data_IF_726527164131
#
_entry.id   IF_726527164131
#
_cell.length_a   1.000
_cell.length_b   1.000
_cell.length_c   1.000
_cell.angle_alpha   90.00
_cell.angle_beta   90.00
_cell.angle_gamma   90.00
#
_symmetry.space_group_name_H-M   'P 1'
#
loop_
_entity.id
_entity.type
_entity.pdbx_description
1 polymer ?
#
# COMPACT_ATOMS: atom_id res chain seq x y z
N UNK A 1 9.91 13.47 -31.17
CA UNK A 1 10.06 15.11 -30.65
C UNK A 1 10.88 15.72 -31.21
N UNK A 2 10.51 16.86 -31.29
CA UNK A 2 11.71 18.25 -32.04
C UNK A 2 12.78 18.14 -30.86
N UNK A 3 14.12 18.04 -31.57
CA UNK A 3 15.49 18.29 -30.44
C UNK A 3 15.29 19.37 -29.19
N UNK A 4 13.90 20.31 -29.62
CA UNK A 4 14.05 21.79 -28.76
C UNK A 4 13.02 21.29 -27.51
N UNK A 5 12.11 20.18 -27.42
CA UNK A 5 11.44 19.68 -26.66
C UNK A 5 11.94 18.61 -25.80
N UNK A 6 11.84 18.50 -24.49
CA UNK A 6 11.73 18.01 -23.36
C UNK A 6 10.80 17.03 -23.08
N UNK A 7 10.31 16.10 -22.56
CA UNK A 7 8.92 15.92 -21.75
C UNK A 7 9.81 15.20 -20.32
N UNK A 8 9.33 15.89 -19.50
CA UNK A 8 9.74 15.32 -18.10
C UNK A 8 8.94 14.64 -17.21
N UNK A 9 8.85 13.20 -16.99
CA UNK A 9 7.87 12.87 -16.26
C UNK A 9 8.18 13.02 -14.59
N UNK A 10 7.52 13.89 -13.97
CA UNK A 10 7.55 14.04 -12.89
C UNK A 10 7.28 13.13 -11.87
N UNK A 11 6.73 12.76 -10.53
CA UNK A 11 6.59 11.47 -9.39
C UNK A 11 5.39 11.47 -9.54
N UNK A 12 4.44 11.01 -10.40
CA UNK A 12 3.40 10.92 -10.45
C UNK A 12 2.98 9.49 -10.16
N UNK A 13 3.65 8.92 -9.54
CA UNK A 13 2.79 7.56 -9.01
C UNK A 13 2.69 7.69 -7.43
N UNK A 14 1.59 7.91 -7.10
CA UNK A 14 1.56 7.99 -5.32
C UNK A 14 1.83 6.66 -4.55
N UNK A 15 1.65 5.69 -4.83
CA UNK A 15 2.90 4.51 -4.52
C UNK A 15 4.18 4.54 -4.37
N UNK A 16 4.74 4.81 -5.73
CA UNK A 16 6.33 5.07 -5.56
C UNK A 16 6.93 6.12 -4.58
N UNK A 17 6.64 7.15 -4.57
CA UNK A 17 6.66 8.18 -3.64
C UNK A 17 6.23 8.07 -2.06
N UNK A 18 4.85 6.85 -1.81
CA UNK A 18 4.71 6.76 -0.39
C UNK A 18 5.81 6.85 0.45
N UNK A 19 5.86 7.22 1.34
CA UNK A 19 7.16 7.20 2.72
C UNK A 19 7.43 5.86 3.43
N UNK A 20 8.76 5.29 3.02
CA UNK A 20 8.58 3.81 4.23
C UNK A 20 7.88 3.84 5.17
N UNK A 21 8.01 5.08 6.30
CA UNK A 21 7.51 5.18 7.57
C UNK A 21 5.86 4.55 7.70
N UNK A 22 5.08 5.27 6.61
CA UNK A 22 3.99 4.75 6.58
C UNK A 22 3.36 3.35 5.76
N UNK A 23 4.47 2.61 5.52
CA UNK A 23 4.38 0.95 5.62
C UNK A 23 4.52 0.45 6.64
N UNK A 24 5.65 1.18 7.28
CA UNK A 24 5.85 0.32 8.45
C UNK A 24 5.01 0.71 9.29
N UNK A 25 3.88 1.63 9.43
CA UNK A 25 2.76 1.85 10.35
C UNK A 25 1.77 0.86 9.98
N UNK A 26 1.55 0.43 8.91
CA UNK A 26 0.53 -0.10 8.42
C UNK A 26 0.90 -1.72 8.82
N UNK A 27 2.17 -2.27 8.68
CA UNK A 27 3.05 -3.38 9.20
C UNK A 27 2.76 -3.47 10.49
N UNK A 28 3.00 -2.34 11.21
CA UNK A 28 2.57 -2.79 12.71
C UNK A 28 1.17 -2.95 13.03
N UNK A 29 0.61 -1.98 12.52
CA UNK A 29 -1.13 -2.46 12.47
C UNK A 29 -1.42 -3.81 12.40
N UNK A 30 -1.56 -4.04 10.88
CA UNK A 30 -1.09 -5.73 10.20
C UNK A 30 -1.47 -6.65 11.80
N UNK A 31 -0.43 -6.54 12.39
CA UNK A 31 0.22 -7.26 13.48
C UNK A 31 -0.52 -7.49 14.69
N UNK A 32 -1.92 -6.60 14.98
CA UNK A 32 -2.49 -6.40 16.11
C UNK A 32 -3.70 -7.58 16.19
N UNK A 33 -4.18 -7.98 17.44
CA UNK A 33 -5.02 -8.42 16.83
C UNK A 33 -6.45 -8.20 16.72
N UNK A 34 -7.20 -8.72 16.38
CA UNK A 34 -8.25 -7.77 15.56
C UNK A 34 -8.46 -6.56 15.02
N UNK A 35 -7.28 -6.67 13.77
CA UNK A 35 -7.39 -5.83 13.00
C UNK A 35 -7.15 -6.36 11.15
N UNK A 36 -7.88 -5.74 10.79
CA UNK A 36 -8.24 -6.12 9.10
C UNK A 36 -7.49 -4.71 8.47
N UNK A 37 -6.31 -4.85 7.78
CA UNK A 37 -5.69 -3.72 6.71
C UNK A 37 -6.61 -4.10 5.69
N UNK A 38 -7.23 -2.87 4.67
CA UNK A 38 -7.42 -3.18 3.96
C UNK A 38 -6.39 -1.80 2.99
N UNK A 39 -5.95 -2.43 1.95
CA UNK A 39 -5.02 -2.16 0.87
C UNK A 39 -5.21 -2.32 -1.15
N UNK A 40 -4.66 -1.05 -1.07
CA UNK A 40 -5.10 -1.21 -2.83
C UNK A 40 -3.68 -1.98 -3.65
N UNK A 41 -4.44 -2.83 -5.08
CA UNK A 41 -3.51 -3.95 -4.90
C UNK A 41 -2.16 -3.87 -5.23
N UNK A 42 -1.37 -2.25 -6.19
CA UNK A 42 -0.45 -1.69 -6.10
C UNK A 42 0.48 -1.62 -4.80
N UNK A 43 -0.08 -1.08 -3.43
CA UNK A 43 0.50 -0.84 -2.55
C UNK A 43 0.98 -1.84 -1.83
N UNK A 44 0.30 -3.23 -1.86
CA UNK A 44 0.48 -4.72 -1.04
C UNK A 44 2.00 -5.27 -1.11
N UNK A 45 2.49 -4.70 -2.26
CA UNK A 45 3.54 -5.43 -2.37
C UNK A 45 5.05 -4.02 -1.91
N UNK A 46 4.36 -2.93 -1.96
CA UNK A 46 5.53 -2.22 -1.25
C UNK A 46 6.28 -2.16 -0.07
N UNK A 47 7.55 -2.58 0.11
CA UNK A 47 8.35 -2.48 0.99
C UNK A 47 8.40 -1.55 2.30
N UNK A 48 7.94 -1.99 3.27
CA UNK A 48 8.53 -0.93 4.42
C UNK A 48 10.13 -1.40 4.71
N UNK A 49 10.43 -1.21 6.06
CA UNK A 49 11.93 -1.27 6.69
C UNK A 49 12.15 -2.81 7.01
N UNK A 50 11.12 -3.22 7.46
CA UNK A 50 11.11 -4.84 8.00
C UNK A 50 10.55 -5.67 6.98
N UNK A 51 9.19 -5.47 6.44
CA UNK A 51 8.22 -6.18 5.96
C UNK A 51 7.65 -5.50 5.27
N UNK A 52 6.54 -6.31 4.32
CA UNK A 52 4.98 -5.44 3.57
C UNK A 52 3.95 -6.49 3.55
N UNK A 53 2.78 -5.77 3.41
CA UNK A 53 1.90 -6.32 3.66
C UNK A 53 1.73 -7.74 3.14
N UNK A 54 1.96 -7.93 2.02
CA UNK A 54 2.22 -8.94 0.85
C UNK A 54 2.73 -10.27 1.70
N UNK A 55 3.98 -10.05 2.74
CA UNK A 55 4.40 -10.72 3.57
C UNK A 55 4.02 -10.96 4.84
N UNK A 56 3.21 -9.79 5.59
CA UNK A 56 2.36 -9.77 6.76
C UNK A 56 0.83 -10.64 6.74
N UNK A 57 0.47 -10.68 5.02
CA UNK A 57 -0.74 -11.39 4.96
C UNK A 57 -0.48 -12.93 5.00
N UNK A 58 0.72 -13.55 3.99
CA UNK A 58 1.52 -14.63 4.17
C UNK A 58 2.11 -15.15 5.63
N UNK A 59 1.74 -14.68 6.74
CA UNK A 59 1.92 -14.92 8.25
C UNK A 59 0.83 -14.90 9.02
N UNK A 60 -0.12 -14.77 8.14
CA UNK A 60 -1.62 -14.90 8.88
C UNK A 60 -2.47 -13.30 8.93
N UNK A 61 -1.66 -12.29 9.23
CA UNK A 61 -2.05 -10.75 9.24
C UNK A 61 -3.66 -10.90 7.89
N UNK A 62 -5.07 -10.64 8.77
CA UNK A 62 -5.77 -10.07 7.56
C UNK A 62 -5.68 -8.73 7.09
N UNK A 63 -5.35 -9.23 5.84
CA UNK A 63 -4.78 -7.86 5.00
C UNK A 63 -5.28 -8.35 3.79
N UNK A 64 -6.63 -7.38 3.49
CA UNK A 64 -7.47 -7.36 2.35
C UNK A 64 -7.24 -6.78 1.14
N UNK A 65 -7.35 -7.18 -0.16
CA UNK A 65 -7.09 -5.99 -1.37
C UNK A 65 -8.60 -5.43 -1.37
N UNK A 66 -8.94 -4.09 -1.66
CA UNK A 66 -9.90 -3.03 -1.97
C UNK A 66 -9.40 -2.55 -3.12
N UNK A 67 -10.76 -2.33 -4.45
CA UNK A 67 -10.46 -1.30 -5.39
C UNK A 67 -10.88 -0.03 -5.44
N UNK A 68 -11.80 0.44 -4.01
CA UNK A 68 -12.55 1.61 -3.44
C UNK A 68 -12.03 1.80 -2.00
N UNK A 69 -11.61 2.88 -1.64
CA UNK A 69 -11.94 3.10 -0.09
C UNK A 69 -13.36 2.88 0.27
N UNK A 70 -14.55 3.04 -0.28
CA UNK A 70 -15.80 1.99 0.05
C UNK A 70 -15.86 1.11 0.91
N UNK A 71 -15.28 0.01 -0.07
CA UNK A 71 -15.15 -1.41 0.13
C UNK A 71 -14.46 -1.73 1.79
N UNK A 72 -13.52 -0.94 1.92
CA UNK A 72 -13.40 -1.20 3.66
C UNK A 72 -14.54 -0.76 4.61
N UNK A 73 -15.60 0.35 4.30
CA UNK A 73 -16.93 -0.02 5.01
C UNK A 73 -17.49 -0.54 4.60
N UNK A 74 -17.73 -1.64 3.59
CA UNK A 74 -18.54 -2.99 3.69
C UNK A 74 -17.95 -4.11 4.68
N UNK A 75 -16.05 -3.95 4.43
CA UNK A 75 -16.06 -5.10 5.11
C UNK A 75 -16.13 -4.72 6.77
N UNK A 76 -16.49 -3.20 7.69
CA UNK A 76 -16.43 -3.15 8.47
C UNK A 76 -17.74 -2.82 9.28
N UNK A 77 -18.81 -2.99 8.55
CA UNK A 77 -19.78 -3.31 8.90
C UNK A 77 -20.76 -4.80 9.26
#
# INVERSE_FOLDING_TARGET
>A
LPEQIRLISGPGCPVCVTPVGYVDHAVALARRPDTIITTFGDMIRVPGSSSSLIREQATGADVRIVYSPLDAVTIAG
#
